data_IF_993268149748
#
_entry.id   IF_993268149748
#
_cell.length_a   1.000
_cell.length_b   1.000
_cell.length_c   1.000
_cell.angle_alpha   90.00
_cell.angle_beta   90.00
_cell.angle_gamma   90.00
#
_symmetry.space_group_name_H-M   'P 1'
#
loop_
_entity.id
_entity.type
_entity.pdbx_description
1 polymer ?
#
# COMPACT_ATOMS: atom_id res chain seq x y z
N UNK A 1 -7.07 -42.10 -3.57
CA UNK A 1 -8.17 -40.66 -3.72
C UNK A 1 -8.03 -39.29 -2.90
N UNK A 2 -7.26 -38.46 -3.71
CA UNK A 2 -7.37 -36.84 -2.50
C UNK A 2 -8.38 -36.33 -3.47
N UNK A 3 -9.66 -36.21 -2.57
CA UNK A 3 -11.03 -35.68 -2.62
C UNK A 3 -10.59 -34.37 -3.41
N UNK A 4 -10.99 -33.79 -4.03
CA UNK A 4 -11.17 -32.47 -4.99
C UNK A 4 -12.00 -31.66 -3.66
N UNK A 5 -11.20 -30.95 -3.26
CA UNK A 5 -11.71 -29.56 -2.33
C UNK A 5 -12.10 -28.73 -2.97
N UNK A 6 -13.58 -28.40 -3.57
CA UNK A 6 -14.14 -27.20 -4.42
C UNK A 6 -13.87 -26.00 -3.35
N UNK A 7 -13.41 -25.13 -3.89
CA UNK A 7 -13.01 -24.19 -3.33
C UNK A 7 -14.88 -23.25 -3.40
N UNK A 8 -14.74 -22.81 -2.01
CA UNK A 8 -16.23 -22.09 -1.82
C UNK A 8 -16.29 -20.69 -2.94
N UNK A 9 -17.20 -20.73 -3.93
CA UNK A 9 -17.72 -19.62 -4.36
C UNK A 9 -17.26 -18.35 -3.76
N UNK A 10 -17.69 -18.06 -2.50
CA UNK A 10 -17.16 -16.79 -1.70
C UNK A 10 -16.12 -16.80 -1.22
N UNK A 11 -15.20 -17.65 -1.60
CA UNK A 11 -13.80 -17.55 -1.29
C UNK A 11 -13.18 -17.58 -2.13
N UNK A 12 -13.50 -17.92 -3.92
CA UNK A 12 -12.79 -17.57 -4.93
C UNK A 12 -13.17 -15.96 -5.65
N UNK A 13 -14.30 -15.18 -4.75
CA UNK A 13 -14.53 -14.41 -5.21
C UNK A 13 -13.33 -13.47 -4.17
N UNK A 14 -12.77 -13.84 -3.24
CA UNK A 14 -11.68 -13.37 -2.52
C UNK A 14 -10.94 -13.34 -3.11
N UNK A 15 -10.31 -13.90 -3.57
CA UNK A 15 -8.83 -14.00 -4.42
C UNK A 15 -8.69 -12.87 -5.63
N UNK A 16 -8.10 -11.92 -4.81
CA UNK A 16 -7.91 -10.70 -6.16
C UNK A 16 -7.21 -11.11 -7.44
N UNK A 17 -6.28 -11.97 -7.19
CA UNK A 17 -5.50 -12.34 -8.66
C UNK A 17 -6.59 -12.64 -9.81
N UNK A 18 -7.80 -13.29 -9.39
CA UNK A 18 -8.31 -13.95 -10.63
C UNK A 18 -9.32 -12.56 -11.07
N UNK A 19 -9.25 -11.39 -10.38
CA UNK A 19 -10.27 -10.53 -10.96
C UNK A 19 -9.64 -9.12 -11.12
N UNK A 20 -8.17 -9.12 -10.74
CA UNK A 20 -7.55 -8.10 -11.06
C UNK A 20 -7.10 -7.86 -12.32
N UNK A 21 -7.19 -6.64 -12.84
CA UNK A 21 -6.18 -6.46 -14.07
C UNK A 21 -4.89 -6.44 -13.99
N UNK A 22 -4.01 -6.89 -14.95
CA UNK A 22 -2.61 -6.93 -14.51
C UNK A 22 -1.72 -5.70 -14.39
N UNK A 23 -2.33 -4.57 -14.54
CA UNK A 23 -1.80 -3.10 -14.00
C UNK A 23 -2.68 -2.81 -12.30
N UNK A 24 -2.97 -3.62 -11.83
CA UNK A 24 -3.56 -3.80 -10.46
C UNK A 24 -2.86 -4.68 -10.01
N UNK A 25 -1.67 -5.40 -10.26
CA UNK A 25 -0.81 -6.80 -9.45
C UNK A 25 0.75 -5.27 -9.84
N UNK A 26 1.56 -6.02 -8.33
CA UNK A 26 2.76 -5.50 -8.19
C UNK A 26 3.25 -6.14 -9.76
N UNK A 27 4.91 -5.61 -10.30
CA UNK A 27 5.42 -5.82 -11.38
C UNK A 27 5.96 -7.49 -10.75
N UNK A 28 6.29 -8.06 -11.30
CA UNK A 28 7.14 -9.56 -10.90
C UNK A 28 9.09 -9.59 -11.25
N UNK A 29 9.08 -8.35 -11.51
CA UNK A 29 10.76 -7.88 -11.28
C UNK A 29 10.68 -7.12 -9.94
N UNK A 30 12.01 -7.38 -9.84
CA UNK A 30 12.37 -6.38 -8.85
C UNK A 30 11.79 -5.00 -8.62
N UNK A 31 12.01 -4.77 -7.49
CA UNK A 31 11.37 -3.23 -7.20
C UNK A 31 11.64 -2.72 -6.01
N UNK A 32 11.33 -1.41 -5.91
CA UNK A 32 11.26 -0.86 -4.47
C UNK A 32 10.14 0.19 -4.61
N UNK A 33 9.42 0.83 -5.06
CA UNK A 33 8.90 1.45 -5.22
C UNK A 33 7.54 0.82 -6.06
N UNK A 34 6.83 0.96 -5.90
CA UNK A 34 5.17 0.23 -7.11
C UNK A 34 4.48 1.40 -7.17
N UNK A 35 4.38 2.36 -8.55
CA UNK A 35 3.06 3.74 -8.88
C UNK A 35 2.45 2.80 -9.64
N UNK A 36 1.00 3.36 -9.13
CA UNK A 36 0.07 3.00 -9.51
C UNK A 36 -0.56 4.10 -10.19
N UNK A 37 -0.91 4.38 -11.29
CA UNK A 37 -1.47 6.17 -11.63
C UNK A 37 -2.62 5.39 -12.34
N UNK A 38 -3.95 5.78 -12.83
CA UNK A 38 -5.53 5.65 -13.07
C UNK A 38 -6.43 6.95 -12.57
N UNK A 39 -6.94 6.77 -13.26
CA UNK A 39 -8.57 7.30 -13.00
C UNK A 39 -9.12 7.30 -11.98
N UNK A 40 -10.33 7.95 -11.61
CA UNK A 40 -11.22 7.52 -10.75
C UNK A 40 -12.22 6.49 -11.11
N UNK A 41 -12.17 5.36 -9.94
CA UNK A 41 -12.60 4.02 -10.42
C UNK A 41 -11.72 3.10 -11.35
N UNK A 42 -10.47 3.04 -11.25
CA UNK A 42 -9.13 2.63 -11.99
C UNK A 42 -9.13 1.14 -10.86
N UNK A 43 -9.58 1.15 -9.50
CA UNK A 43 -9.09 0.51 -8.42
C UNK A 43 -7.94 0.60 -8.13
N UNK A 44 -7.48 1.77 -7.51
CA UNK A 44 -6.06 1.41 -7.38
C UNK A 44 -5.82 1.50 -5.96
N UNK A 45 -7.15 2.37 -5.09
CA UNK A 45 -7.08 1.86 -3.73
C UNK A 45 -7.18 0.78 -3.28
N UNK A 46 -7.94 -0.47 -4.16
CA UNK A 46 -8.44 -1.65 -3.84
C UNK A 46 -6.82 -2.64 -3.89
N UNK A 47 -5.99 -2.07 -4.95
CA UNK A 47 -4.69 -2.99 -5.31
C UNK A 47 -3.92 -2.27 -4.38
N UNK A 48 -3.61 -1.67 -3.84
CA UNK A 48 -2.64 -0.55 -2.79
C UNK A 48 -2.91 -1.81 -1.30
N UNK A 49 -4.00 -1.85 -0.89
CA UNK A 49 -5.10 -2.74 0.00
C UNK A 49 -4.86 -4.05 0.01
N UNK A 50 -4.92 -4.34 -0.97
CA UNK A 50 -4.76 -6.06 -1.47
C UNK A 50 -3.03 -6.41 -1.55
N UNK A 51 -1.95 -5.60 -1.79
CA UNK A 51 -0.59 -6.10 -2.02
C UNK A 51 -0.59 -5.59 -0.49
N UNK A 52 -0.78 -5.08 0.24
CA UNK A 52 -0.52 -4.33 1.94
C UNK A 52 -1.35 -5.73 2.70
N UNK A 53 -2.56 -6.33 2.18
CA UNK A 53 -3.13 -6.77 2.86
C UNK A 53 -2.35 -8.77 2.91
N UNK A 54 -1.48 -9.37 1.81
CA UNK A 54 -1.19 -10.23 1.17
C UNK A 54 0.41 -10.18 1.88
N UNK A 55 1.10 -9.29 2.20
CA UNK A 55 2.23 -8.98 2.57
C UNK A 55 2.04 -9.60 4.24
N UNK A 56 1.11 -9.15 4.66
CA UNK A 56 1.01 -8.63 6.19
C UNK A 56 0.49 -10.21 6.80
N UNK A 57 -0.66 -10.47 5.64
CA UNK A 57 -0.98 -11.83 5.66
C UNK A 57 0.05 -13.36 5.99
N UNK A 58 0.72 -13.01 4.49
CA UNK A 58 1.78 -13.76 4.32
C UNK A 58 3.05 -13.97 5.45
N UNK A 59 3.34 -12.94 7.01
CA UNK A 59 3.97 -12.53 7.64
C UNK A 59 5.58 -12.16 7.06
N UNK A 60 5.25 -11.91 6.01
CA UNK A 60 6.47 -11.01 5.40
C UNK A 60 6.88 -9.55 5.32
N UNK A 61 5.57 -9.07 6.89
CA UNK A 61 6.23 -7.87 7.09
C UNK A 61 5.53 -7.67 7.83
N UNK A 62 5.98 -7.26 9.56
CA UNK A 62 5.15 -6.91 10.22
C UNK A 62 5.31 -5.22 10.78
N UNK A 63 5.54 -4.34 10.51
CA UNK A 63 5.31 -3.11 10.65
C UNK A 63 5.22 -2.14 9.23
N UNK A 64 3.84 -1.79 8.89
CA UNK A 64 3.85 -1.21 7.98
C UNK A 64 3.01 0.26 8.13
N UNK A 65 3.79 1.60 7.40
CA UNK A 65 2.66 2.72 7.32
C UNK A 65 1.63 3.09 6.37
N UNK A 66 0.93 3.20 6.70
CA UNK A 66 -0.53 3.69 5.67
C UNK A 66 -0.70 5.28 5.92
N UNK A 67 -0.40 5.82 4.61
CA UNK A 67 -0.19 7.27 4.51
C UNK A 67 -1.07 8.06 3.57
N UNK A 68 -2.12 8.86 4.23
CA UNK A 68 -3.09 9.30 2.99
C UNK A 68 -3.09 10.49 3.04
N UNK A 69 -4.21 11.50 2.46
CA UNK A 69 -3.58 13.09 2.42
C UNK A 69 -3.81 13.50 3.61
N UNK A 70 -4.98 13.35 4.39
CA UNK A 70 -5.53 13.56 5.50
C UNK A 70 -5.74 11.82 6.85
N UNK A 71 -5.88 12.44 7.68
CA UNK A 71 -5.95 11.31 8.63
C UNK A 71 -7.57 10.75 8.58
N UNK A 72 -8.40 11.41 8.12
CA UNK A 72 -10.06 11.40 7.59
C UNK A 72 -9.57 10.76 6.93
N UNK A 73 -9.35 10.81 5.19
CA UNK A 73 -9.07 10.41 4.28
C UNK A 73 -8.16 8.58 4.29
N UNK A 74 -7.37 8.75 5.52
CA UNK A 74 -6.29 7.33 5.46
C UNK A 74 -7.47 6.71 6.54
N UNK A 75 -8.23 6.70 7.51
CA UNK A 75 -9.17 6.14 7.85
C UNK A 75 -10.40 5.60 6.77
N UNK A 76 -11.69 6.52 6.66
CA UNK A 76 -12.53 6.28 5.36
C UNK A 76 -12.21 5.43 4.37
N UNK A 77 -11.47 5.72 3.82
CA UNK A 77 -10.76 5.38 2.25
C UNK A 77 -9.75 4.07 3.00
N UNK A 78 -8.85 4.32 3.26
CA UNK A 78 -8.12 3.14 3.49
C UNK A 78 -8.04 2.14 4.18
N UNK A 79 -8.63 2.16 5.20
CA UNK A 79 -9.10 1.48 6.72
C UNK A 79 -10.52 0.78 6.69
N UNK A 80 -11.73 2.00 6.20
CA UNK A 80 -12.93 1.22 6.85
C UNK A 80 -13.47 1.73 5.30
N UNK A 81 -13.05 2.08 4.48
CA UNK A 81 -13.73 1.86 2.95
C UNK A 81 -13.71 0.55 2.55
N UNK A 82 -15.10 0.15 1.57
CA UNK A 82 -15.59 -0.73 0.76
C UNK A 82 -14.50 -1.31 -0.02
N UNK A 83 -13.06 -0.81 0.00
CA UNK A 83 -11.77 -1.27 -0.45
C UNK A 83 -10.79 -1.38 0.14
N UNK A 84 -11.10 -1.02 1.60
CA UNK A 84 -9.99 -0.78 2.63
C UNK A 84 -9.46 -2.36 3.33
N UNK A 85 -8.83 -1.60 4.06
CA UNK A 85 -8.21 -3.17 4.81
C UNK A 85 -8.85 -4.06 5.51
N UNK A 86 -9.82 -3.47 6.17
CA UNK A 86 -11.30 -4.25 6.84
C UNK A 86 -12.43 -4.95 6.46
N UNK A 87 -12.94 -4.05 5.16
CA UNK A 87 -13.28 -4.77 3.88
C UNK A 87 -12.88 -6.04 3.56
N UNK A 88 -11.74 -5.81 2.67
CA UNK A 88 -11.00 -7.16 2.26
C UNK A 88 -10.37 -7.95 2.51
N UNK A 89 -10.12 -7.52 4.67
CA UNK A 89 -9.24 -8.40 5.41
C UNK A 89 -10.03 -10.09 5.32
N UNK A 90 -9.27 -10.98 5.58
CA UNK A 90 -9.27 -12.30 5.60
C UNK A 90 -10.21 -12.58 7.18
N UNK A 91 -10.74 -13.69 7.22
CA UNK A 91 -11.59 -13.68 8.39
C UNK A 91 -11.13 -14.01 9.94
N UNK A 92 -9.64 -14.49 9.31
CA UNK A 92 -8.76 -14.90 10.56
C UNK A 92 -7.71 -14.05 10.59
N UNK A 93 -7.29 -12.89 10.29
CA UNK A 93 -6.73 -11.59 10.50
C UNK A 93 -6.89 -10.36 9.68
N UNK A 94 -8.10 -10.00 10.30
CA UNK A 94 -9.03 -9.07 9.90
C UNK A 94 -8.16 -7.97 11.27
N UNK A 95 -7.83 -6.87 11.01
CA UNK A 95 -6.97 -5.97 11.48
C UNK A 95 -8.28 -4.95 12.44
N UNK A 96 -7.63 -4.86 13.58
CA UNK A 96 -8.71 -3.78 14.58
C UNK A 96 -7.59 -2.50 14.42
N UNK A 97 -8.79 -1.42 14.51
CA UNK A 97 -8.34 0.12 14.37
C UNK A 97 -8.95 0.87 15.63
N UNK A 98 -7.32 1.05 16.32
CA UNK A 98 -7.07 1.76 17.72
C UNK A 98 -6.87 3.49 17.12
N UNK A 99 -8.10 4.18 17.08
CA UNK A 99 -8.43 5.87 16.53
C UNK A 99 -7.56 6.44 17.41
N UNK A 100 -6.97 6.39 19.06
CA UNK A 100 -6.66 7.13 19.87
C UNK A 100 -5.11 7.00 19.14
N UNK A 101 -4.22 5.66 19.01
CA UNK A 101 -3.03 5.35 18.70
C UNK A 101 -2.98 5.19 17.31
N UNK A 102 -3.81 5.80 16.33
CA UNK A 102 -3.93 5.96 14.66
C UNK A 102 -2.69 4.13 14.22
N UNK A 103 -3.70 3.69 15.22
CA UNK A 103 -2.83 1.84 14.54
C UNK A 103 -3.60 1.07 14.37
N UNK A 104 -3.14 0.43 13.82
CA UNK A 104 -3.66 -1.35 13.33
C UNK A 104 -3.46 -2.22 13.73
N UNK A 105 -3.89 -3.26 14.32
CA UNK A 105 -3.30 -4.31 14.88
C UNK A 105 -4.10 -5.73 14.25
N UNK A 106 -2.71 -5.99 13.49
CA UNK A 106 -3.18 -7.43 13.52
C UNK A 106 -3.30 -8.78 14.38
N UNK A 107 -4.40 -9.46 13.51
CA UNK A 107 -3.84 -11.09 14.96
C UNK A 107 -2.69 -12.08 14.72
N UNK A 108 -2.19 -11.79 13.29
CA UNK A 108 -0.68 -11.94 13.77
C UNK A 108 0.45 -11.61 14.40
N UNK A 109 -0.14 -10.53 14.46
CA UNK A 109 1.10 -9.36 15.69
C UNK A 109 1.89 -8.32 14.41
N UNK A 110 1.05 -8.18 13.35
CA UNK A 110 1.90 -7.32 12.55
C UNK A 110 0.91 -5.66 13.03
N UNK A 111 1.31 -4.73 12.83
CA UNK A 111 1.26 -3.29 12.90
C UNK A 111 1.19 -2.21 11.94
N UNK A 112 0.06 -1.86 11.53
CA UNK A 112 0.07 -0.39 10.75
C UNK A 112 0.05 0.72 11.76
N UNK A 113 0.64 1.68 10.93
CA UNK A 113 0.63 3.11 11.71
C UNK A 113 -0.10 4.17 10.53
N UNK A 114 -1.01 4.79 11.20
CA UNK A 114 -1.56 5.75 10.09
C UNK A 114 -1.19 6.95 10.37
N UNK A 115 -0.55 7.62 8.90
CA UNK A 115 -0.18 8.74 9.00
C UNK A 115 -1.16 10.12 7.88
N UNK A 116 -0.91 11.34 8.08
CA UNK A 116 -1.12 12.56 7.32
C UNK A 116 -0.50 12.89 7.14
N UNK A 117 -0.29 13.04 5.30
CA UNK A 117 0.30 13.87 4.36
C UNK A 117 0.48 15.46 4.89
N UNK A 118 -0.44 16.15 5.55
CA UNK A 118 -0.24 17.15 6.53
C UNK A 118 0.85 17.26 7.76
N UNK A 119 0.98 16.04 8.23
CA UNK A 119 2.16 16.26 9.23
C UNK A 119 3.35 15.14 8.98
N UNK A 120 3.92 15.80 8.15
CA UNK A 120 5.48 14.91 7.61
C UNK A 120 6.19 14.54 8.60
N UNK A 121 5.96 15.53 9.78
CA UNK A 121 6.71 15.30 11.45
C UNK A 121 6.51 13.50 11.81
N UNK A 122 5.31 13.57 11.88
CA UNK A 122 4.87 11.79 12.63
C UNK A 122 5.70 11.16 11.85
N UNK A 123 6.15 11.51 10.79
CA UNK A 123 6.62 10.32 9.81
C UNK A 123 8.07 9.89 10.66
N UNK A 124 8.99 10.58 11.47
CA UNK A 124 10.28 10.59 11.91
C UNK A 124 9.99 9.79 13.22
N UNK A 125 10.96 8.95 13.31
CA UNK A 125 11.08 8.36 14.70
C UNK A 125 10.69 6.87 14.37
N UNK A 126 9.22 6.10 13.37
CA UNK A 126 9.08 5.14 13.21
C UNK A 126 10.39 4.53 12.29
N UNK A 127 9.85 3.52 12.18
CA UNK A 127 10.61 2.23 10.99
C UNK A 127 9.79 1.27 10.30
N UNK A 128 9.76 1.11 9.29
CA UNK A 128 8.96 0.45 8.44
C UNK A 128 9.35 -0.71 7.65
N UNK A 129 8.49 -2.06 7.41
CA UNK A 129 9.08 -2.80 6.46
C UNK A 129 8.21 -2.92 5.16
N UNK A 130 6.93 -2.18 5.10
CA UNK A 130 6.37 -1.69 3.89
C UNK A 130 5.75 -0.61 4.16
N UNK A 131 5.01 0.23 3.01
CA UNK A 131 3.97 1.65 3.18
C UNK A 131 3.46 1.83 2.12
N UNK A 132 2.18 2.19 2.49
CA UNK A 132 1.36 1.99 1.43
C UNK A 132 0.68 3.80 1.57
N UNK A 133 0.91 4.51 0.24
CA UNK A 133 0.67 5.34 -0.10
C UNK A 133 -0.61 5.93 -0.61
N UNK A 134 -1.76 6.45 -0.25
CA UNK A 134 -3.14 6.46 -1.12
C UNK A 134 -2.97 7.78 -1.73
N UNK A 135 -3.33 7.82 -2.85
CA UNK A 135 -3.86 9.79 -3.29
C UNK A 135 -2.41 10.16 -3.03
N UNK A 136 -0.93 10.18 -3.13
CA UNK A 136 -0.16 11.17 -3.28
C UNK A 136 -0.17 12.15 -4.10
N UNK A 137 -0.84 12.49 -5.45
CA UNK A 137 -1.11 13.52 -6.13
C UNK A 137 -1.97 14.59 -5.25
N UNK A 138 -2.44 14.41 -3.70
CA UNK A 138 -3.39 15.26 -3.32
C UNK A 138 -2.50 15.52 -2.48
N UNK A 139 -1.65 15.06 -1.71
CA UNK A 139 -0.95 15.69 -0.41
C UNK A 139 -0.14 17.18 -0.63
N UNK A 140 -0.77 17.62 0.77
CA UNK A 140 -0.20 19.18 0.67
C UNK A 140 1.46 19.25 0.70
N UNK A 141 1.73 18.88 1.34
CA UNK A 141 3.56 17.88 1.81
C UNK A 141 4.11 16.83 1.15
N UNK A 142 4.11 17.09 -0.56
CA UNK A 142 4.03 15.55 -1.20
C UNK A 142 5.19 15.15 -0.88
N UNK A 143 6.63 16.39 -1.24
CA UNK A 143 7.90 15.74 -1.48
C UNK A 143 8.70 15.47 0.15
N UNK A 144 7.87 16.34 1.03
CA UNK A 144 8.59 16.06 2.40
C UNK A 144 8.03 15.46 2.91
N UNK A 145 6.90 14.82 2.84
CA UNK A 145 6.38 13.49 3.68
C UNK A 145 7.23 12.53 2.96
N UNK A 146 7.30 12.12 1.54
CA UNK A 146 7.87 11.07 0.75
C UNK A 146 8.92 11.02 1.70
N UNK A 147 9.81 12.13 1.56
CA UNK A 147 11.51 11.75 1.57
C UNK A 147 11.53 11.61 3.22
N UNK A 148 10.60 11.70 4.27
CA UNK A 148 10.36 11.26 5.93
C UNK A 148 9.96 9.97 5.70
N UNK A 149 9.39 9.61 4.57
CA UNK A 149 8.67 8.27 5.10
C UNK A 149 9.70 7.09 4.69
N UNK A 150 10.56 7.64 3.50
CA UNK A 150 11.34 6.87 2.57
C UNK A 150 12.68 6.57 3.40
N UNK A 151 13.24 7.51 4.72
CA UNK A 151 14.31 7.51 5.64
C UNK A 151 13.62 5.86 6.08
N UNK A 152 12.14 6.48 7.24
CA UNK A 152 11.78 5.28 7.66
C UNK A 152 11.42 3.80 7.32
N UNK A 153 11.74 3.88 6.13
CA UNK A 153 11.23 2.57 5.26
C UNK A 153 12.68 1.52 5.21
N UNK A 154 13.21 1.08 6.44
CA UNK A 154 14.26 0.56 5.86
C UNK A 154 14.57 -0.66 6.79
N UNK A 155 13.37 -1.18 7.22
CA UNK A 155 13.05 -2.75 8.48
C UNK A 155 12.98 -3.85 7.19
N UNK A 156 13.53 -4.83 7.42
CA UNK A 156 13.40 -6.17 6.85
C UNK A 156 14.79 -6.68 6.19
N UNK A 157 14.06 -7.14 4.80
CA UNK A 157 15.25 -7.39 4.04
C UNK A 157 14.75 -7.05 2.77
N UNK A 158 13.39 -6.73 2.36
CA UNK A 158 13.16 -6.01 0.90
C UNK A 158 12.25 -4.64 1.24
N UNK A 159 12.18 -3.66 2.09
CA UNK A 159 11.42 -2.84 2.73
C UNK A 159 10.91 -2.06 0.96
N UNK A 160 9.62 -2.39 0.99
CA UNK A 160 8.83 -1.50 -0.33
C UNK A 160 7.76 -0.77 -0.23
N UNK A 161 7.13 0.12 -1.16
CA UNK A 161 5.89 0.75 -1.01
C UNK A 161 5.21 0.60 -2.18
N UNK A 162 3.93 0.70 -2.21
CA UNK A 162 3.21 1.14 -2.89
C UNK A 162 2.30 2.29 -2.87
N UNK A 163 2.63 3.82 -3.99
CA UNK A 163 1.90 4.49 -4.24
C UNK A 163 0.89 4.65 -4.79
N UNK A 164 -0.03 4.88 -4.79
CA UNK A 164 -1.53 5.51 -5.89
C UNK A 164 -2.03 6.60 -5.56
N UNK A 165 -2.02 7.57 -7.30
CA UNK A 165 -2.33 8.43 -7.32
C UNK A 165 -3.50 8.45 -8.49
N UNK A 166 -4.15 9.51 -8.60
CA UNK A 166 -4.87 10.46 -10.26
C UNK A 166 -3.69 11.22 -10.13
N UNK A 167 -3.48 10.87 -11.91
CA UNK A 167 -2.38 11.89 -12.71
C UNK A 167 -2.69 13.03 -11.81
N UNK A 168 -1.77 13.71 -11.46
CA UNK A 168 -1.61 15.73 -11.26
C UNK A 168 -0.45 16.20 -11.09
N UNK A 169 0.08 16.77 -11.65
CA UNK A 169 1.19 17.86 -12.41
C UNK A 169 1.95 17.75 -10.80
N UNK A 170 1.86 17.21 -9.62
CA UNK A 170 2.98 17.86 -8.29
C UNK A 170 4.41 17.14 -8.56
N UNK A 171 5.04 18.00 -7.70
CA UNK A 171 6.78 17.54 -7.94
C UNK A 171 6.59 15.84 -7.30
N UNK A 172 6.63 15.72 -6.55
CA UNK A 172 6.06 13.76 -6.19
C UNK A 172 6.17 13.39 -7.16
N UNK A 173 4.95 13.27 -8.12
CA UNK A 173 4.22 12.38 -8.89
C UNK A 173 4.87 12.45 -10.36
N UNK A 174 5.84 13.57 -10.39
CA UNK A 174 6.49 13.51 -11.87
C UNK A 174 7.68 12.87 -11.58
N UNK A 175 8.45 13.54 -10.11
CA UNK A 175 9.64 12.26 -9.78
C UNK A 175 9.41 11.45 -9.41
N UNK A 176 8.33 10.82 -9.88
CA UNK A 176 8.76 8.76 -9.61
C UNK A 176 8.07 8.61 -11.02
N UNK A 177 7.18 9.48 -11.70
CA UNK A 177 6.70 8.81 -13.04
C UNK A 177 8.16 8.84 -14.25
N UNK A 178 9.00 9.76 -13.34
CA UNK A 178 10.44 9.66 -14.15
C UNK A 178 11.21 9.00 -14.19
N UNK A 179 11.32 8.65 -12.61
CA UNK A 179 11.89 7.27 -12.31
C UNK A 179 11.17 6.11 -12.96
N UNK A 180 10.60 5.78 -12.75
CA UNK A 180 9.59 4.32 -13.52
C UNK A 180 9.97 4.58 -15.11
N UNK A 181 10.18 5.69 -15.77
CA UNK A 181 10.52 5.51 -17.17
C UNK A 181 12.13 5.74 -17.41
N UNK A 182 12.81 5.96 -16.54
CA UNK A 182 14.44 5.70 -16.02
C UNK A 182 14.88 3.89 -15.89
N UNK A 183 14.05 3.77 -14.58
CA UNK A 183 14.07 2.26 -14.53
C UNK A 183 13.87 1.69 -15.57
N UNK A 184 12.32 1.37 -16.62
CA UNK A 184 12.07 0.54 -17.63
C UNK A 184 13.22 0.47 -18.63
N UNK A 185 13.68 2.05 -18.68
CA UNK A 185 15.07 1.78 -19.79
C UNK A 185 16.46 1.41 -19.25
N UNK A 186 16.46 1.07 -18.39
CA UNK A 186 18.39 0.39 -17.08
C UNK A 186 17.88 -1.15 -16.68
N UNK A 187 16.92 -1.47 -17.82
CA UNK A 187 16.42 -3.19 -17.44
C UNK A 187 16.68 -3.71 -16.09
N UNK A 188 15.64 -2.82 -14.85
CA UNK A 188 15.53 -3.77 -13.43
C UNK A 188 16.65 -3.28 -12.55
N UNK A 189 17.34 -2.74 -12.36
CA UNK A 189 17.98 -2.36 -10.96
C UNK A 189 17.18 -1.49 -10.61
N UNK A 190 16.56 -1.83 -9.15
CA UNK A 190 16.04 -0.88 -7.73
C UNK A 190 15.08 0.04 -8.14
N UNK A 191 14.21 -0.20 -9.60
CA UNK A 191 13.73 1.37 -10.15
C UNK A 191 11.99 1.14 -9.37
N UNK A 192 11.66 2.51 -9.74
CA UNK A 192 10.11 2.39 -9.49
C UNK A 192 9.34 1.75 -10.80
N UNK A 193 8.21 0.96 -10.59
CA UNK A 193 7.52 0.10 -11.52
C UNK A 193 6.19 0.66 -11.49
#
# INVERSE_FOLDING_TARGET
RAGTAWLDPADVAKVWDLWARDAQLPPDDVWRIWLLMGGRGAGKTRAGAEWLRRLVDSGAVQRVALVGPTLHDAREVMIEGPSGLKAIASRNNRPEYNVSRRRLDWRNGAVGYVFSAEDPDSLRGPQFDAAWCDEIGAWVHDVKTWDTLMFGLRVGRDPKVAATTTPRARALVKRLAKLADDGRANNGKGGVA
#
